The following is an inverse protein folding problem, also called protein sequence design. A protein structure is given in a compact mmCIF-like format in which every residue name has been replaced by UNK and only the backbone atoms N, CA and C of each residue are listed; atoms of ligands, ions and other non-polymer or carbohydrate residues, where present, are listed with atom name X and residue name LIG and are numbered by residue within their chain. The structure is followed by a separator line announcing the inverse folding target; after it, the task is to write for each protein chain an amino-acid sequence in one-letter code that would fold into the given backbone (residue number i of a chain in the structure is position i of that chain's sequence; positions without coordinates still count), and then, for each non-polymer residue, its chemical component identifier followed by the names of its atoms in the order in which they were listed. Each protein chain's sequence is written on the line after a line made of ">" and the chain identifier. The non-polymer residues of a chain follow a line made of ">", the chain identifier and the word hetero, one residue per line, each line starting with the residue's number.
data_IF_332108595336
#
_entry.id   IF_332108595336
#
_cell.length_a   1.000
_cell.length_b   1.000
_cell.length_c   1.000
_cell.angle_alpha   90.00
_cell.angle_beta   90.00
_cell.angle_gamma   90.00
#
_symmetry.space_group_name_H-M   'P 1'
#
loop_
_entity.id
_entity.type
_entity.pdbx_description
1 polymer ?
#
# COMPACT_ATOMS: atom_id res chain seq x y z
N UNK A 1 -15.49 -22.76 -12.68
CA UNK A 1 -14.88 -21.97 -11.60
C UNK A 1 -14.87 -20.60 -11.90
N UNK A 2 -15.44 -19.80 -10.54
CA UNK A 2 -16.26 -18.40 -11.00
C UNK A 2 -14.36 -17.27 -10.61
N UNK A 3 -14.05 -16.22 -11.65
CA UNK A 3 -13.18 -15.67 -12.38
C UNK A 3 -12.12 -15.21 -11.00
N UNK A 4 -10.80 -15.36 -11.24
CA UNK A 4 -9.75 -15.23 -10.09
C UNK A 4 -8.88 -13.89 -10.11
N UNK A 5 -9.35 -13.28 -11.47
CA UNK A 5 -8.50 -11.68 -11.15
C UNK A 5 -9.47 -10.61 -12.75
N UNK A 6 -10.43 -10.21 -11.76
CA UNK A 6 -11.44 -8.95 -12.78
C UNK A 6 -10.71 -7.65 -12.06
N UNK A 7 -9.98 -7.17 -12.79
CA UNK A 7 -9.44 -5.97 -12.69
C UNK A 7 -10.23 -4.92 -13.60
N UNK A 8 -10.93 -4.49 -12.93
CA UNK A 8 -11.97 -3.69 -13.16
C UNK A 8 -11.15 -2.50 -12.94
N UNK A 9 -11.39 -1.43 -14.25
CA UNK A 9 -11.08 -0.05 -14.04
C UNK A 9 -11.49 0.48 -12.13
N UNK A 10 -13.07 0.32 -11.98
CA UNK A 10 -13.24 0.77 -10.77
C UNK A 10 -12.76 0.12 -9.66
N UNK A 11 -12.33 -1.05 -9.51
CA UNK A 11 -11.49 -1.72 -8.27
C UNK A 11 -10.07 -1.24 -8.58
N UNK A 12 -9.83 -1.00 -9.73
CA UNK A 12 -7.99 0.15 -9.81
C UNK A 12 -8.79 1.23 -8.86
N UNK A 13 -9.37 1.79 -9.53
CA UNK A 13 -9.79 3.01 -8.81
C UNK A 13 -9.29 3.36 -7.12
N UNK A 14 -10.57 2.44 -6.93
CA UNK A 14 -10.50 2.14 -5.33
C UNK A 14 -9.78 2.38 -4.59
N UNK A 15 -8.94 0.95 -4.99
CA UNK A 15 -7.14 0.71 -4.44
C UNK A 15 -6.59 2.20 -4.67
N UNK A 16 -6.38 2.91 -5.78
CA UNK A 16 -5.57 3.71 -5.59
C UNK A 16 -6.34 5.02 -4.64
N UNK A 17 -7.34 4.86 -5.03
CA UNK A 17 -7.90 6.35 -3.73
C UNK A 17 -7.74 5.76 -2.57
N UNK A 18 -7.70 4.61 -2.05
CA UNK A 18 -7.47 3.87 -0.55
C UNK A 18 -5.69 4.28 0.02
N UNK A 19 -5.09 3.68 -1.28
CA UNK A 19 -3.63 3.89 -0.81
C UNK A 19 -3.42 5.22 -0.96
N UNK A 20 -3.54 6.30 -1.24
CA UNK A 20 -3.71 8.06 -1.43
C UNK A 20 -4.13 8.30 0.01
N UNK A 21 -5.44 8.09 0.50
CA UNK A 21 -5.69 8.03 1.48
C UNK A 21 -4.71 7.37 3.20
N UNK A 22 -4.49 6.69 2.86
CA UNK A 22 -3.11 5.85 4.11
C UNK A 22 -2.47 7.11 3.92
N UNK A 23 -1.46 7.33 2.05
CA UNK A 23 -0.32 7.48 2.80
C UNK A 23 -0.96 9.24 3.02
N UNK A 24 -1.53 9.79 2.51
CA UNK A 24 -1.92 11.44 3.29
C UNK A 24 -2.19 10.98 4.68
N UNK A 25 -2.75 9.99 5.58
CA UNK A 25 -3.00 9.99 7.03
C UNK A 25 -1.12 9.69 7.75
N UNK A 26 -0.50 9.03 6.91
CA UNK A 26 0.94 8.53 7.24
C UNK A 26 1.17 9.63 7.44
N UNK A 27 1.71 10.94 6.41
CA UNK A 27 2.05 11.98 6.35
C UNK A 27 1.33 12.67 7.32
N UNK A 28 0.25 12.72 7.60
CA UNK A 28 -0.43 13.99 8.29
C UNK A 28 -0.03 13.54 10.11
N UNK A 29 0.45 12.78 10.17
CA UNK A 29 0.42 12.13 11.55
C UNK A 29 1.83 11.98 11.75
N UNK A 30 2.81 11.78 10.84
CA UNK A 30 4.73 11.77 11.29
C UNK A 30 4.61 13.47 11.55
N UNK A 31 4.37 14.48 10.81
CA UNK A 31 4.51 15.45 11.59
C UNK A 31 4.29 16.05 12.77
N UNK A 32 3.47 15.29 13.73
CA UNK A 32 2.91 15.12 15.07
C UNK A 32 3.71 13.76 16.15
N UNK A 33 4.21 12.81 15.16
CA UNK A 33 4.98 11.78 15.92
C UNK A 33 5.55 11.02 15.10
N UNK A 34 6.98 11.83 15.54
CA UNK A 34 8.29 11.37 14.32
C UNK A 34 8.64 9.80 14.43
N UNK A 35 8.76 8.73 13.49
CA UNK A 35 8.87 7.50 13.76
C UNK A 35 7.39 6.83 13.33
N UNK A 36 6.63 6.72 12.91
CA UNK A 36 5.02 6.66 12.85
C UNK A 36 4.71 6.40 11.57
N UNK A 37 5.69 6.91 10.38
CA UNK A 37 6.01 6.01 8.85
C UNK A 37 6.47 5.23 8.91
N UNK A 38 7.91 4.73 9.50
CA UNK A 38 8.29 3.10 9.76
C UNK A 38 7.44 2.25 10.72
N UNK A 39 7.15 2.82 11.66
CA UNK A 39 6.24 1.45 12.09
C UNK A 39 5.01 1.45 11.83
N UNK A 40 4.24 2.21 11.04
CA UNK A 40 3.09 1.70 10.08
C UNK A 40 3.72 1.01 9.11
N UNK A 41 5.23 1.22 7.88
CA UNK A 41 5.36 0.50 6.78
C UNK A 41 5.63 -1.18 7.42
N UNK A 42 6.57 -1.04 8.83
CA UNK A 42 6.26 -2.35 8.96
C UNK A 42 5.38 -3.45 9.50
N UNK A 43 4.91 -2.82 9.63
CA UNK A 43 2.69 -3.26 10.04
C UNK A 43 2.26 -3.67 8.64
N UNK A 44 2.77 -2.65 7.71
CA UNK A 44 1.91 -2.64 6.52
C UNK A 44 3.12 -4.25 5.46
N UNK A 45 4.07 -4.54 5.94
CA UNK A 45 5.10 -5.59 5.34
C UNK A 45 4.63 -6.67 5.79
N UNK A 46 4.44 -6.93 7.61
CA UNK A 46 3.81 -7.85 8.00
C UNK A 46 2.51 -7.97 7.87
N UNK A 47 1.50 -7.40 7.28
CA UNK A 47 0.19 -8.00 6.49
C UNK A 47 0.75 -8.63 5.23
N UNK A 48 1.48 -7.89 4.08
CA UNK A 48 1.60 -8.01 2.92
C UNK A 48 1.73 -9.68 3.12
N UNK A 49 2.85 -9.80 4.34
CA UNK A 49 4.00 -11.01 4.39
C UNK A 49 2.45 -12.33 4.69
N UNK A 50 1.72 -12.15 5.70
CA UNK A 50 0.59 -12.73 5.82
C UNK A 50 -0.28 -13.41 4.80
N UNK A 51 -1.09 -12.11 4.19
CA UNK A 51 -1.35 -12.38 2.47
C UNK A 51 -1.08 -13.12 1.76
N UNK A 52 0.16 -13.19 1.37
CA UNK A 52 1.02 -13.79 0.58
C UNK A 52 0.70 -14.97 0.72
N UNK A 53 1.26 -15.55 2.01
CA UNK A 53 1.39 -17.17 2.98
C UNK A 53 -0.39 -17.65 2.71
N UNK A 54 -1.14 -16.89 3.62
CA UNK A 54 -2.91 -17.70 3.93
C UNK A 54 -3.06 -17.49 2.31
N UNK A 55 -3.60 -16.57 1.85
CA UNK A 55 -4.55 -16.73 0.37
C UNK A 55 -3.93 -16.53 -0.91
N UNK A 56 -2.66 -15.55 -0.91
CA UNK A 56 -2.52 -15.34 -2.25
C UNK A 56 -3.18 -14.49 -2.90
N UNK A 57 -4.11 -13.56 -2.18
CA UNK A 57 -4.90 -12.79 -3.56
C UNK A 57 -4.38 -11.37 -3.25
N UNK A 58 -3.89 -11.68 -4.81
CA UNK A 58 -3.31 -10.36 -5.39
C UNK A 58 -4.01 -9.15 -5.26
N UNK A 59 -5.05 -8.92 -4.95
CA UNK A 59 -5.66 -8.03 -5.40
C UNK A 59 -5.43 -6.71 -3.47
N UNK A 60 -5.31 -7.84 -3.01
CA UNK A 60 -4.96 -7.37 -1.66
C UNK A 60 -3.40 -6.73 -1.58
N UNK A 61 -2.63 -7.75 -1.89
CA UNK A 61 -0.77 -7.28 -2.21
C UNK A 61 -1.10 -6.41 -3.25
N UNK A 62 -1.37 -6.16 -4.19
CA UNK A 62 -1.13 -4.67 -4.77
C UNK A 62 -1.59 -3.84 -4.19
N UNK A 63 -2.83 -3.71 -3.56
CA UNK A 63 -3.22 -2.31 -2.67
C UNK A 63 -1.93 -2.40 -1.56
N UNK A 64 -1.61 -3.27 -0.96
CA UNK A 64 -0.32 -3.11 0.34
C UNK A 64 0.75 -2.23 -0.65
N UNK A 65 1.47 -2.84 -1.41
CA UNK A 65 2.56 -2.31 -2.29
C UNK A 65 2.14 -1.16 -2.90
N UNK A 66 1.25 -0.81 -3.24
CA UNK A 66 0.64 0.61 -3.48
C UNK A 66 0.77 1.69 -2.93
N UNK A 67 0.47 1.32 -1.56
CA UNK A 67 0.16 2.22 -0.33
C UNK A 67 1.98 2.13 0.31
N UNK A 68 2.74 1.22 0.07
CA UNK A 68 3.95 1.48 0.70
C UNK A 68 4.84 2.24 0.08
N UNK A 69 4.60 2.18 -1.39
CA UNK A 69 5.15 2.81 -2.30
C UNK A 69 4.92 4.44 -1.99
N UNK A 70 3.32 4.94 -2.02
CA UNK A 70 2.97 5.96 -1.94
C UNK A 70 3.86 6.83 -0.57
N UNK A 71 3.87 5.80 0.38
CA UNK A 71 4.25 6.53 1.74
C UNK A 71 5.93 6.88 2.02
N UNK A 72 6.96 5.72 1.22
CA UNK A 72 7.96 5.48 0.96
C UNK A 72 8.63 5.95 -0.51
N UNK A 73 8.36 6.09 -1.82
CA UNK A 73 8.87 6.25 -2.34
C UNK A 73 9.12 5.21 -2.78
N UNK A 74 9.80 3.77 -2.32
CA UNK A 74 10.14 2.99 -2.83
C UNK A 74 9.44 2.14 -3.41
N UNK A 75 9.93 1.59 -4.73
CA UNK A 75 9.05 0.57 -5.62
C UNK A 75 9.94 -0.60 -5.74
N UNK A 76 9.54 -1.86 -5.80
CA UNK A 76 10.96 -2.95 -6.26
C UNK A 76 11.44 -2.85 -7.33
N UNK A 77 11.08 -2.00 -8.49
CA UNK A 77 11.80 -1.70 -9.53
C UNK A 77 12.45 -0.54 -9.39
N UNK A 78 12.69 0.20 -8.54
CA UNK A 78 13.49 1.53 -7.94
C UNK A 78 13.14 2.20 -7.50
N UNK A 79 13.85 3.62 -7.76
CA UNK A 79 12.87 5.01 -7.23
C UNK A 79 11.84 5.63 -7.38
N UNK A 80 10.71 5.58 -6.54
CA UNK A 80 9.59 6.69 -7.01
C UNK A 80 9.88 7.57 -6.23
N UNK A 81 9.37 8.98 -6.30
CA UNK A 81 8.63 9.81 -5.35
C UNK A 81 7.52 9.20 -4.42
N UNK A 82 7.76 9.78 -3.26
CA UNK A 82 6.49 9.64 -2.23
C UNK A 82 5.18 10.83 -2.69
N UNK A 83 3.86 9.95 -2.20
CA UNK A 83 3.42 10.64 -3.12
C UNK A 83 3.15 12.23 -2.62
N UNK A 84 3.13 12.63 -1.34
CA UNK A 84 3.52 13.71 -0.49
C UNK A 84 4.90 14.33 -0.21
N UNK A 85 6.02 13.83 -0.85
CA UNK A 85 6.97 13.91 -1.12
C UNK A 85 7.73 15.49 -1.90
#
# INVERSE_FOLDING_TARGET
>A
MSDKTIRTPELNNVKKATAIMFAALVKSLEEVNPGLKEAFVAKLDEGYAKIRNDTDDLNALELLSWTRTMITGFDLTGESKAFFD
#
